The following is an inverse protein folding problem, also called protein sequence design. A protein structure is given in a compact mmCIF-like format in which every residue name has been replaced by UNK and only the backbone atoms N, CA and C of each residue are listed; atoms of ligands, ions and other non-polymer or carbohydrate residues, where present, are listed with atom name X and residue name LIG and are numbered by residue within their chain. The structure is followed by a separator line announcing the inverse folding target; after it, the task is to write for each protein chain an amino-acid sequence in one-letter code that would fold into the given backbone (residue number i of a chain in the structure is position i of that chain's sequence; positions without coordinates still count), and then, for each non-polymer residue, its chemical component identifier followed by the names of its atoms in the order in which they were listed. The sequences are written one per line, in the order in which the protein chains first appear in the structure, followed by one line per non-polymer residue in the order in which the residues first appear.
data_IF_419848992870
#
_entry.id   IF_419848992870
#
_cell.length_a   1.000
_cell.length_b   1.000
_cell.length_c   1.000
_cell.angle_alpha   90.00
_cell.angle_beta   90.00
_cell.angle_gamma   90.00
#
_symmetry.space_group_name_H-M   'P 1'
#
loop_
_entity.id
_entity.type
_entity.pdbx_description
1 polymer ?
#
# COMPACT_ATOMS: atom_id res chain seq x y z
N UNK A 1 17.34 11.92 -0.94
CA UNK A 1 17.75 10.88 -1.04
C UNK A 1 18.74 10.57 -2.31
N UNK A 2 19.47 10.09 -2.34
CA UNK A 2 20.23 9.83 -3.83
C UNK A 2 19.82 8.65 -4.29
N UNK A 3 19.30 8.72 -5.70
CA UNK A 3 19.02 7.80 -6.47
C UNK A 3 17.65 7.70 -6.68
N UNK A 4 16.64 6.55 -6.92
CA UNK A 4 15.10 6.70 -7.05
C UNK A 4 15.02 5.66 -5.86
N UNK A 5 14.24 6.39 -4.53
CA UNK A 5 13.68 5.76 -3.35
C UNK A 5 12.51 5.27 -2.94
N UNK A 6 12.75 3.67 -2.75
CA UNK A 6 11.49 3.08 -2.67
C UNK A 6 10.56 3.83 -1.95
N UNK A 7 9.06 3.77 -1.71
CA UNK A 7 8.14 4.12 -1.28
C UNK A 7 8.11 4.39 0.31
N UNK A 8 8.56 2.86 0.72
CA UNK A 8 8.61 2.94 2.43
C UNK A 8 10.14 3.37 3.30
N UNK A 9 10.82 3.24 2.16
CA UNK A 9 12.21 4.38 2.86
C UNK A 9 11.75 5.83 2.64
N UNK A 10 11.19 6.41 1.55
CA UNK A 10 10.58 7.73 2.28
C UNK A 10 9.53 7.87 3.03
N UNK A 11 8.40 6.81 3.18
CA UNK A 11 7.67 7.03 4.71
C UNK A 11 8.49 6.86 5.62
N UNK A 12 8.88 5.99 6.02
CA UNK A 12 9.89 5.55 6.99
C UNK A 12 11.02 6.92 7.66
N UNK A 13 11.43 7.69 6.21
CA UNK A 13 12.41 8.81 6.52
C UNK A 13 12.04 9.88 6.97
N UNK A 14 10.77 10.50 6.38
CA UNK A 14 9.33 11.30 6.75
C UNK A 14 9.02 11.28 7.80
N UNK A 15 8.64 10.30 8.56
CA UNK A 15 8.07 9.63 9.76
C UNK A 15 9.66 10.59 10.95
N UNK A 16 10.59 9.86 10.20
CA UNK A 16 11.74 10.29 11.64
C UNK A 16 12.36 11.42 11.09
N UNK A 17 12.40 12.16 10.34
CA UNK A 17 12.81 13.43 9.85
C UNK A 17 12.08 14.31 10.15
N UNK A 18 10.57 14.69 10.51
CA UNK A 18 9.86 15.03 11.01
C UNK A 18 9.13 14.39 11.95
N UNK A 19 9.21 14.55 13.21
CA UNK A 19 8.72 14.12 14.44
C UNK A 19 7.19 14.54 14.47
N UNK A 20 7.03 15.96 14.52
CA UNK A 20 5.85 16.54 14.71
C UNK A 20 4.83 16.11 13.66
N UNK A 21 5.11 15.29 12.88
CA UNK A 21 3.71 14.59 12.25
C UNK A 21 3.14 13.89 12.85
N UNK A 22 1.56 14.17 13.12
CA UNK A 22 1.32 13.19 13.96
C UNK A 22 0.38 12.04 13.36
N UNK A 23 0.20 12.83 12.15
CA UNK A 23 -0.74 11.89 11.17
C UNK A 23 -0.07 11.43 9.48
N UNK A 24 0.27 10.45 9.19
CA UNK A 24 0.51 10.36 8.13
C UNK A 24 -0.25 9.23 7.44
N UNK A 25 -0.87 9.55 6.50
CA UNK A 25 -2.19 8.55 5.49
C UNK A 25 -1.52 8.76 3.94
N UNK A 26 -1.52 7.39 3.83
CA UNK A 26 -1.12 6.80 2.22
C UNK A 26 -2.29 7.09 1.43
N UNK A 27 -2.66 7.84 0.10
CA UNK A 27 -3.62 7.70 -0.82
C UNK A 27 -3.46 6.47 -1.57
N UNK A 28 -3.33 6.33 -2.81
CA UNK A 28 -3.64 5.69 -3.60
C UNK A 28 -2.05 4.59 -4.15
N UNK A 29 -2.02 3.58 -3.66
CA UNK A 29 -0.50 2.83 -3.91
C UNK A 29 -0.98 1.52 -5.04
N UNK A 30 -0.05 0.84 -5.30
CA UNK A 30 -0.40 -0.56 -6.26
C UNK A 30 0.31 -0.98 -5.15
N UNK A 31 -0.86 -2.04 -5.06
CA UNK A 31 -0.03 -3.57 -4.15
C UNK A 31 1.77 -3.71 -4.16
N UNK A 32 2.12 -3.91 -5.50
CA UNK A 32 3.04 -4.32 -5.78
C UNK A 32 4.76 -2.96 -5.37
N UNK A 33 4.36 -1.73 -4.84
CA UNK A 33 5.14 -0.86 -4.74
C UNK A 33 5.34 -1.08 -2.88
N UNK A 34 4.99 -1.87 -2.36
CA UNK A 34 4.79 -1.97 -0.63
C UNK A 34 5.84 -2.89 -0.92
N UNK A 35 7.03 -2.63 -0.67
CA UNK A 35 8.24 -2.99 -0.34
C UNK A 35 8.23 -3.60 1.44
N UNK A 36 9.38 -3.73 1.59
CA UNK A 36 9.70 -4.63 3.10
C UNK A 36 9.49 -3.47 4.03
N UNK A 37 10.43 -2.23 3.87
CA UNK A 37 10.10 -0.93 4.36
C UNK A 37 8.59 -0.41 4.93
N UNK A 38 7.86 -0.33 4.10
CA UNK A 38 6.48 -0.04 3.93
C UNK A 38 5.89 -0.59 4.91
N UNK A 39 5.90 -2.30 4.62
CA UNK A 39 5.06 -3.08 5.35
C UNK A 39 5.03 -2.92 6.68
N UNK A 40 6.96 -2.99 7.13
CA UNK A 40 7.38 -3.06 8.50
C UNK A 40 6.83 -1.93 9.09
N UNK A 41 6.57 -0.89 8.53
CA UNK A 41 6.32 0.69 8.92
C UNK A 41 4.90 0.61 9.04
N UNK A 42 4.12 0.00 8.53
CA UNK A 42 2.26 -0.04 8.46
C UNK A 42 2.55 -1.00 9.87
N UNK A 43 3.51 -1.95 9.95
CA UNK A 43 3.22 -3.36 11.19
C UNK A 43 3.38 -2.18 12.74
N UNK A 44 4.47 -1.22 12.48
CA UNK A 44 4.91 -0.71 13.89
C UNK A 44 5.27 0.98 14.20
N UNK A 45 4.78 1.68 12.94
CA UNK A 45 4.34 2.97 13.50
C UNK A 45 2.99 3.68 13.57
N UNK A 46 2.51 3.61 14.91
CA UNK A 46 1.57 4.21 14.77
C UNK A 46 0.80 5.63 14.45
N UNK A 47 1.81 6.12 13.50
CA UNK A 47 1.44 8.07 12.80
C UNK A 47 0.93 7.84 11.51
N UNK A 48 1.45 6.26 10.82
CA UNK A 48 0.96 6.07 9.56
C UNK A 48 -0.26 5.35 10.07
N UNK A 49 -1.28 6.01 9.47
CA UNK A 49 -2.40 5.57 9.70
C UNK A 49 -2.77 4.84 8.94
N UNK A 50 -3.60 3.28 9.55
CA UNK A 50 -4.31 1.71 9.12
C UNK A 50 -5.24 1.90 8.11
N UNK A 51 -4.75 2.34 7.62
CA UNK A 51 -5.65 2.62 6.07
C UNK A 51 -4.74 2.56 4.50
N UNK A 52 -5.11 2.08 3.86
CA UNK A 52 -4.48 1.02 2.34
C UNK A 52 -5.50 1.81 1.32
N UNK A 53 -5.04 2.65 0.53
CA UNK A 53 -6.07 2.77 -0.74
C UNK A 53 -5.37 1.79 -2.18
N UNK A 54 -5.79 1.25 -2.65
CA UNK A 54 -4.94 0.22 -3.36
C UNK A 54 -5.70 0.36 -5.17
N UNK A 55 -5.16 0.61 -5.88
CA UNK A 55 -5.48 0.78 -7.18
C UNK A 55 -5.51 -0.98 -8.04
N UNK A 56 -6.31 -1.33 -7.71
CA UNK A 56 -6.97 -2.24 -8.34
C UNK A 56 -8.04 -2.74 -9.72
N UNK A 57 -8.43 -1.77 -9.92
CA UNK A 57 -9.11 -1.31 -11.16
C UNK A 57 -10.15 -2.49 -11.93
N UNK A 58 -9.97 -3.83 -11.53
CA UNK A 58 -10.77 -4.85 -11.92
C UNK A 58 -10.50 -5.97 -11.33
N UNK A 59 -11.75 -7.25 -10.63
CA UNK A 59 -11.38 -7.92 -10.36
C UNK A 59 -11.20 -9.65 -11.20
N UNK A 60 -10.94 -9.18 -12.76
CA UNK A 60 -10.65 -9.86 -13.62
C UNK A 60 -9.58 -10.17 -14.19
N UNK A 61 -8.84 -11.38 -14.03
CA UNK A 61 -7.15 -11.34 -15.08
C UNK A 61 -7.08 -10.59 -15.67
N UNK A 62 -7.74 -11.20 -16.57
CA UNK A 62 -7.92 -10.96 -18.32
C UNK A 62 -7.98 -9.50 -18.82
N UNK A 63 -8.81 -8.82 -17.85
CA UNK A 63 -8.99 -7.40 -17.65
C UNK A 63 -7.86 -6.55 -17.28
N UNK A 64 -7.14 -6.91 -15.91
CA UNK A 64 -5.91 -6.77 -15.06
C UNK A 64 -5.00 -7.32 -16.05
N UNK A 65 -4.67 -7.53 -16.86
CA UNK A 65 -4.12 -7.84 -18.05
C UNK A 65 -3.95 -7.12 -19.22
N UNK A 66 -4.98 -6.75 -19.63
CA UNK A 66 -5.52 -5.66 -20.68
C UNK A 66 -5.13 -4.15 -20.38
N UNK A 67 -5.37 -4.13 -18.97
CA UNK A 67 -5.28 -2.57 -18.38
C UNK A 67 -3.96 -2.52 -18.02
N UNK A 68 -3.30 -4.13 -18.52
CA UNK A 68 -1.20 -3.41 -17.98
C UNK A 68 -0.65 -3.34 -16.94
N UNK A 69 -2.05 -4.39 -15.84
CA UNK A 69 -1.51 -4.03 -14.49
C UNK A 69 -0.56 -5.47 -14.05
N UNK A 70 0.17 -5.03 -13.18
CA UNK A 70 1.06 -6.19 -13.06
C UNK A 70 0.88 -6.75 -11.33
N UNK A 71 -0.24 -7.04 -11.45
CA UNK A 71 -0.84 -7.58 -10.38
C UNK A 71 -2.37 -8.65 -10.73
N UNK A 72 -2.52 -9.70 -10.32
CA UNK A 72 -3.51 -10.24 -10.51
C UNK A 72 -4.34 -10.29 -8.97
N UNK A 73 -5.68 -10.70 -9.57
CA UNK A 73 -7.30 -10.84 -8.45
C UNK A 73 -6.11 -11.13 -6.81
N UNK A 74 -5.81 -12.62 -6.96
CA UNK A 74 -5.70 -13.28 -5.82
C UNK A 74 -3.86 -12.80 -5.04
N UNK A 75 -3.54 -12.24 -5.96
CA UNK A 75 -2.14 -11.47 -5.43
C UNK A 75 -2.45 -10.28 -4.60
N UNK A 76 -3.35 -10.04 -4.86
CA UNK A 76 -4.09 -8.18 -4.18
C UNK A 76 -5.11 -8.74 -3.22
N UNK A 77 -5.86 -10.39 -3.12
CA UNK A 77 -5.87 -10.60 -1.79
C UNK A 77 -5.30 -10.91 -1.05
N UNK A 78 -4.39 -11.98 -1.14
CA UNK A 78 -3.09 -12.28 -0.13
C UNK A 78 -2.24 -11.17 0.38
N UNK A 79 -2.41 -10.00 -0.39
CA UNK A 79 -1.77 -8.79 -0.55
C UNK A 79 -2.58 -8.09 1.27
N UNK A 80 -3.69 -8.05 0.95
CA UNK A 80 -4.56 -7.39 1.46
C UNK A 80 -4.65 -8.16 3.74
N UNK A 81 -4.48 -9.70 2.93
CA UNK A 81 -4.76 -10.19 4.35
C UNK A 81 -3.71 -10.37 4.85
N UNK A 82 -2.17 -10.40 4.11
CA UNK A 82 -0.84 -10.60 4.95
C UNK A 82 -0.74 -9.09 5.70
N UNK A 83 -1.47 -7.93 5.37
CA UNK A 83 -1.42 -7.02 5.81
C UNK A 83 -1.84 -6.75 6.88
N UNK A 84 -2.99 -7.01 6.31
CA UNK A 84 -4.26 -7.31 8.11
C UNK A 84 -3.71 -8.07 8.81
N UNK A 85 -2.98 -9.16 8.97
CA UNK A 85 -2.05 -10.03 10.09
C UNK A 85 -0.88 -9.22 10.44
N UNK A 86 -0.03 -8.30 10.02
CA UNK A 86 0.63 -7.03 10.23
C UNK A 86 -0.07 -5.95 10.55
N UNK A 87 -1.25 -5.70 11.02
CA UNK A 87 -2.04 -4.27 11.69
C UNK A 87 -3.71 -4.48 11.64
N UNK A 88 -3.90 -5.29 12.57
CA UNK A 88 -5.41 -5.84 13.17
C UNK A 88 -6.21 -4.59 13.14
N UNK A 89 -6.89 -4.07 12.00
CA UNK A 89 -8.22 -2.96 11.98
C UNK A 89 -7.63 -1.93 11.46
N UNK A 90 -6.41 -2.90 10.38
CA UNK A 90 -6.71 -1.83 8.56
C UNK A 90 -7.42 -1.88 7.99
N UNK A 91 -7.92 -0.88 7.15
CA UNK A 91 -8.97 -0.37 6.72
C UNK A 91 -8.41 -0.53 4.96
N UNK A 92 -8.96 -0.70 4.33
CA UNK A 92 -8.61 -0.99 2.85
C UNK A 92 -9.63 -0.63 1.90
N UNK A 93 -9.25 0.65 0.73
CA UNK A 93 -10.21 0.93 -0.06
C UNK A 93 -9.40 0.81 -1.66
N UNK A 94 -10.43 0.73 -2.07
CA UNK A 94 -9.83 0.37 -4.03
C UNK A 94 -10.98 0.91 -4.52
N UNK A 95 -10.48 1.32 -5.61
CA UNK A 95 -11.04 1.85 -7.09
C UNK A 95 -11.77 0.53 -8.05
N UNK A 96 -12.52 0.27 -8.55
CA UNK A 96 -12.77 -0.99 -9.88
C UNK A 96 -13.94 0.08 -10.78
N UNK A 97 -13.18 -0.13 -11.54
CA UNK A 97 -14.14 -0.15 -13.30
C UNK A 97 -14.73 -1.24 -13.71
N UNK A 98 -15.94 -1.38 -13.67
CA UNK A 98 -16.45 -2.30 -14.20
C UNK A 98 -17.36 -2.67 -15.24
N UNK A 99 -16.91 -1.66 -16.33
CA UNK A 99 -17.20 -1.45 -18.09
C UNK A 99 -16.30 -2.02 -18.38
#
# INVERSE_FOLDING_TARGET
LPGVPKLGKLVKTILRQVPDVKRLRLSSIDSIEADEDLLDAIATEPRLMPHLHLSLQSGDDMILKRMKRRHLRDQSIRFCEDVRKLRPGIVFGADIIAG
#
